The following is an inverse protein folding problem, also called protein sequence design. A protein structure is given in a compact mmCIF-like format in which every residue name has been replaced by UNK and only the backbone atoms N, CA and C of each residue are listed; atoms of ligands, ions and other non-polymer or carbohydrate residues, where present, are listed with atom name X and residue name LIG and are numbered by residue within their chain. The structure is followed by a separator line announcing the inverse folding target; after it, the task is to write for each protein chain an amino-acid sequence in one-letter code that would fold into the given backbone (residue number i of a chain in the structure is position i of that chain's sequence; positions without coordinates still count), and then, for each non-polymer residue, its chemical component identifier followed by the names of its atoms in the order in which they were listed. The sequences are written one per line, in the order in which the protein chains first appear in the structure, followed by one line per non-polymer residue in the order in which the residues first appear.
data_IF_089801697311
#
_entry.id   IF_089801697311
#
_cell.length_a   1.000
_cell.length_b   1.000
_cell.length_c   1.000
_cell.angle_alpha   90.00
_cell.angle_beta   90.00
_cell.angle_gamma   90.00
#
_symmetry.space_group_name_H-M   'P 1'
#
loop_
_entity.id
_entity.type
_entity.pdbx_description
1 polymer ?
#
# COMPACT_ATOMS: atom_id res chain seq x y z
N UNK A 1 4.40 24.16 2.65
CA UNK A 1 4.24 24.15 1.18
C UNK A 1 4.01 25.60 0.77
N UNK A 2 3.27 26.57 1.18
CA UNK A 2 3.28 27.72 0.64
C UNK A 2 5.06 28.30 0.05
N UNK A 3 6.33 28.04 0.83
CA UNK A 3 7.12 28.15 0.30
C UNK A 3 7.93 27.44 -0.62
N UNK A 4 7.62 26.47 -0.84
CA UNK A 4 8.07 25.59 -2.05
C UNK A 4 7.02 26.37 -3.29
N UNK A 5 5.65 26.74 -3.34
CA UNK A 5 5.06 27.30 -4.42
C UNK A 5 5.91 28.31 -4.77
N UNK A 6 6.07 29.84 -4.04
CA UNK A 6 7.18 30.61 -4.35
C UNK A 6 8.20 30.11 -5.48
N UNK A 7 9.27 29.47 -4.75
CA UNK A 7 10.21 28.84 -4.92
C UNK A 7 10.18 28.18 -6.69
N UNK A 8 9.06 27.68 -6.86
CA UNK A 8 8.84 27.24 -7.69
C UNK A 8 8.02 28.26 -8.92
N UNK A 9 7.27 29.27 -8.43
CA UNK A 9 6.90 30.61 -9.31
C UNK A 9 7.91 31.30 -9.69
N UNK A 10 9.33 31.51 -8.67
CA UNK A 10 10.20 32.20 -8.86
C UNK A 10 10.82 31.69 -10.09
N UNK A 11 10.84 30.17 -9.96
CA UNK A 11 11.61 29.34 -11.32
C UNK A 11 11.16 29.43 -12.36
N UNK A 12 9.81 29.56 -12.45
CA UNK A 12 8.92 29.37 -13.51
C UNK A 12 8.50 31.02 -14.39
N UNK A 13 8.57 31.93 -13.42
CA UNK A 13 8.96 33.04 -13.98
C UNK A 13 10.29 33.73 -14.81
N UNK A 14 11.64 32.77 -14.62
CA UNK A 14 12.94 33.27 -14.77
C UNK A 14 12.91 32.39 -15.99
N UNK A 15 12.07 30.94 -16.19
CA UNK A 15 12.20 29.80 -17.40
C UNK A 15 11.38 30.22 -18.62
N UNK A 16 10.29 32.00 -18.06
CA UNK A 16 9.08 32.32 -19.08
C UNK A 16 8.31 31.18 -19.44
N UNK A 17 7.67 30.00 -18.13
CA UNK A 17 6.99 29.10 -18.20
C UNK A 17 5.97 29.01 -16.79
N UNK A 18 5.24 28.15 -16.62
CA UNK A 18 4.13 28.06 -15.89
C UNK A 18 4.83 27.37 -14.78
N UNK A 19 4.14 27.25 -13.65
CA UNK A 19 4.71 26.47 -12.00
C UNK A 19 4.36 24.97 -12.41
N UNK A 20 2.95 24.93 -13.34
CA UNK A 20 2.88 23.56 -14.06
C UNK A 20 4.07 22.92 -14.86
N UNK A 21 4.72 23.82 -15.90
CA UNK A 21 5.84 23.33 -16.41
C UNK A 21 7.13 22.81 -15.63
N UNK A 22 7.92 23.60 -14.79
CA UNK A 22 8.44 23.34 -13.62
C UNK A 22 8.53 22.11 -12.76
N UNK A 23 7.19 22.05 -12.55
CA UNK A 23 6.84 20.35 -11.39
C UNK A 23 6.65 19.44 -12.35
N UNK A 24 6.24 19.60 -13.27
CA UNK A 24 6.28 18.31 -14.04
C UNK A 24 7.51 18.04 -14.72
N UNK A 25 8.48 19.53 -14.96
CA UNK A 25 10.05 18.72 -15.92
C UNK A 25 10.40 18.44 -14.42
N UNK A 26 9.95 18.27 -13.50
CA UNK A 26 10.69 18.15 -12.04
C UNK A 26 10.71 16.74 -11.74
N UNK A 27 9.34 16.42 -12.18
CA UNK A 27 8.93 14.50 -11.84
C UNK A 27 9.43 13.78 -12.41
N UNK A 28 9.55 14.10 -13.66
CA UNK A 28 10.07 13.66 -15.23
C UNK A 28 11.72 13.42 -14.97
N UNK A 29 12.37 14.19 -14.42
CA UNK A 29 13.58 14.02 -14.60
C UNK A 29 14.11 12.80 -13.14
N UNK A 30 13.06 12.49 -12.62
CA UNK A 30 13.55 11.31 -11.45
C UNK A 30 13.33 9.81 -12.73
N UNK A 31 13.91 9.25 -11.60
CA UNK A 31 14.91 8.00 -13.16
C UNK A 31 13.47 6.86 -12.70
N UNK A 32 12.35 7.68 -11.98
CA UNK A 32 11.60 6.22 -11.33
C UNK A 32 10.62 6.56 -11.98
N UNK A 33 10.19 8.14 -12.53
CA UNK A 33 9.23 8.11 -13.12
C UNK A 33 9.05 8.06 -14.45
N UNK A 34 8.56 7.00 -14.95
CA UNK A 34 7.90 7.12 -16.73
C UNK A 34 7.13 7.81 -17.26
N UNK A 35 5.97 8.21 -16.40
CA UNK A 35 5.58 8.89 -17.77
C UNK A 35 4.19 10.46 -16.51
N UNK A 36 4.58 11.15 -16.82
CA UNK A 36 3.25 12.17 -16.33
C UNK A 36 2.05 12.42 -16.67
N UNK A 37 0.98 12.39 -16.31
CA UNK A 37 -0.64 12.42 -16.75
C UNK A 37 -1.39 13.45 -16.64
N UNK A 38 -1.25 14.70 -17.50
CA UNK A 38 -2.10 16.08 -16.97
C UNK A 38 -3.81 16.23 -17.72
N UNK A 39 -3.92 16.34 -16.46
CA UNK A 39 -5.81 16.31 -16.53
C UNK A 39 -5.89 17.96 -17.30
N UNK A 40 -6.97 17.44 -18.27
CA UNK A 40 -7.28 19.05 -18.91
C UNK A 40 -8.98 18.97 -18.78
N UNK A 41 -9.56 20.01 -18.17
CA UNK A 41 -10.80 20.23 -19.12
C UNK A 41 -11.22 20.87 -19.89
N UNK A 42 -11.86 20.45 -21.17
CA UNK A 42 -11.89 20.94 -22.69
C UNK A 42 -12.80 22.29 -22.30
N UNK A 43 -12.56 23.41 -23.30
CA UNK A 43 -12.41 23.89 -23.44
C UNK A 43 -12.62 25.06 -21.56
N UNK A 44 -12.50 24.98 -20.73
CA UNK A 44 -11.94 25.63 -19.72
C UNK A 44 -10.75 25.83 -19.26
N UNK A 45 -9.92 24.65 -19.19
CA UNK A 45 -8.37 24.63 -18.62
C UNK A 45 -7.25 23.92 -19.84
N UNK A 46 -7.93 24.27 -21.60
CA UNK A 46 -7.33 23.21 -22.10
C UNK A 46 -5.65 24.01 -22.22
N UNK A 47 -4.71 23.79 -21.17
CA UNK A 47 -3.40 24.45 -21.45
C UNK A 47 -2.19 24.07 -22.20
N UNK A 48 -3.26 22.94 -23.41
CA UNK A 48 -2.07 21.95 -24.37
C UNK A 48 -0.30 22.73 -24.95
N UNK A 49 -0.60 24.07 -25.21
CA UNK A 49 0.40 24.33 -26.18
C UNK A 49 1.41 24.70 -25.11
N UNK A 50 1.12 25.67 -23.48
CA UNK A 50 1.85 25.58 -22.63
C UNK A 50 2.84 24.21 -22.05
N UNK A 51 1.88 23.71 -21.79
CA UNK A 51 2.29 22.09 -21.41
C UNK A 51 3.15 21.84 -22.12
N UNK A 52 3.23 21.36 -23.00
CA UNK A 52 4.13 21.35 -24.46
C UNK A 52 5.59 21.99 -24.23
N UNK A 53 5.58 22.95 -23.61
CA UNK A 53 6.76 23.49 -23.39
C UNK A 53 7.92 23.28 -22.49
N UNK A 54 7.26 22.31 -21.84
CA UNK A 54 8.19 21.63 -20.70
C UNK A 54 9.10 20.27 -21.31
N UNK A 55 8.95 19.82 -22.55
CA UNK A 55 9.16 19.08 -23.14
C UNK A 55 10.99 19.57 -23.22
N UNK A 56 10.89 20.72 -23.56
CA UNK A 56 11.95 21.31 -24.23
C UNK A 56 12.70 22.26 -22.96
N UNK A 57 12.51 22.30 -22.03
CA UNK A 57 12.81 22.76 -20.83
C UNK A 57 13.43 21.96 -20.23
N UNK A 58 14.90 22.84 -19.71
CA UNK A 58 15.85 22.02 -19.07
C UNK A 58 16.14 23.05 -17.85
N UNK A 59 15.91 22.18 -16.34
CA UNK A 59 15.71 22.98 -15.21
C UNK A 59 17.57 22.84 -14.66
N UNK A 60 18.00 24.13 -14.65
CA UNK A 60 19.35 24.13 -13.78
C UNK A 60 20.01 23.49 -12.81
N UNK A 61 20.50 22.92 -12.13
CA UNK A 61 21.02 22.31 -11.50
C UNK A 61 20.87 23.44 -9.68
N UNK A 62 21.57 24.92 -10.28
CA UNK A 62 21.06 25.83 -9.27
C UNK A 62 19.16 25.98 -9.10
N UNK A 63 18.71 25.71 -10.06
CA UNK A 63 16.99 25.86 -9.47
C UNK A 63 16.56 24.36 -9.16
N UNK A 64 17.59 23.38 -9.21
CA UNK A 64 16.95 22.16 -8.48
C UNK A 64 17.60 22.55 -7.22
N UNK A 65 18.80 22.91 -6.65
CA UNK A 65 18.73 22.89 -5.65
C UNK A 65 18.03 24.02 -4.75
N UNK A 66 17.45 25.15 -5.18
CA UNK A 66 16.29 25.90 -4.44
C UNK A 66 15.07 25.23 -4.26
N UNK A 67 14.66 23.96 -5.05
CA UNK A 67 13.53 23.20 -5.23
C UNK A 67 13.67 22.26 -3.79
N UNK A 68 14.77 21.71 -3.67
CA UNK A 68 15.04 20.45 -3.18
C UNK A 68 15.36 21.17 -1.62
N UNK A 69 15.81 22.35 -1.25
CA UNK A 69 15.91 23.02 -0.29
C UNK A 69 14.85 23.43 0.04
N UNK A 70 13.81 23.71 -0.53
CA UNK A 70 11.96 24.12 -0.17
C UNK A 70 11.61 22.81 -0.07
N UNK A 71 11.67 21.63 -0.57
CA UNK A 71 11.17 20.14 -0.24
C UNK A 71 11.29 19.72 1.25
N UNK A 72 12.78 19.96 1.87
CA UNK A 72 13.85 19.51 3.12
C UNK A 72 12.84 20.78 4.02
N UNK A 73 12.19 21.47 4.10
CA UNK A 73 11.39 22.68 4.67
C UNK A 73 9.86 22.04 4.99
N UNK A 74 9.86 21.16 4.39
CA UNK A 74 8.59 20.78 4.38
C UNK A 74 8.79 19.54 5.61
N UNK A 75 7.23 19.16 6.41
CA UNK A 75 7.14 18.33 7.04
C UNK A 75 6.60 17.40 6.54
N UNK A 76 6.96 16.39 6.41
CA UNK A 76 7.11 14.70 6.42
C UNK A 76 5.34 14.46 6.73
N UNK A 77 4.54 13.95 5.62
CA UNK A 77 3.41 12.95 6.05
C UNK A 77 3.72 12.18 7.13
N UNK A 78 3.14 11.87 8.25
CA UNK A 78 3.58 10.98 9.06
C UNK A 78 2.71 9.71 8.45
N UNK A 79 3.51 8.18 8.67
CA UNK A 79 2.89 7.07 8.39
C UNK A 79 4.17 7.00 6.98
N UNK A 80 3.86 5.69 6.50
CA UNK A 80 4.77 5.08 5.24
C UNK A 80 4.06 5.08 3.73
N UNK A 81 4.94 4.97 2.64
CA UNK A 81 4.18 4.63 1.68
C UNK A 81 2.99 3.75 1.46
N UNK A 82 1.59 4.25 1.08
CA UNK A 82 0.44 3.55 1.35
C UNK A 82 -0.59 3.73 2.76
N UNK A 83 0.37 3.89 3.66
CA UNK A 83 -0.59 4.11 5.06
C UNK A 83 -1.54 5.40 4.79
N UNK A 84 -1.86 6.48 3.78
CA UNK A 84 -2.79 7.37 3.16
C UNK A 84 -3.62 6.27 2.73
N UNK A 85 -3.47 5.39 2.43
CA UNK A 85 -4.73 3.86 1.93
C UNK A 85 -5.11 3.63 2.82
N UNK A 86 -4.69 2.98 3.56
CA UNK A 86 -4.67 1.54 5.03
C UNK A 86 -5.83 2.24 6.50
N UNK A 87 -5.36 3.95 6.71
CA UNK A 87 -5.21 4.26 7.89
C UNK A 87 -6.15 5.95 7.65
N UNK A 88 -7.22 6.05 7.68
CA UNK A 88 -7.64 7.45 8.15
C UNK A 88 -7.34 9.02 9.21
N UNK A 89 -7.28 9.46 8.41
CA UNK A 89 -7.77 10.07 6.98
C UNK A 89 -7.33 9.70 5.72
N UNK A 90 -8.19 8.89 4.91
CA UNK A 90 -7.62 8.78 3.62
C UNK A 90 -7.33 9.97 2.61
N UNK A 91 -6.04 10.01 2.50
CA UNK A 91 -5.95 11.13 1.88
C UNK A 91 -5.90 10.99 0.35
N UNK A 92 -6.42 11.39 -0.49
CA UNK A 92 -6.61 11.37 -1.95
C UNK A 92 -6.13 13.05 -2.27
N UNK A 93 -6.07 12.93 -4.03
CA UNK A 93 -6.00 14.20 -4.33
C UNK A 93 -7.10 15.05 -3.73
N UNK A 94 -8.36 14.95 -3.61
CA UNK A 94 -9.46 16.01 -3.34
C UNK A 94 -9.11 16.04 -1.59
N UNK A 95 -8.44 15.62 -0.84
CA UNK A 95 -8.15 15.54 0.37
C UNK A 95 -8.73 14.26 1.22
N UNK A 96 -8.97 14.28 2.46
CA UNK A 96 -9.56 13.44 3.33
C UNK A 96 -11.16 13.14 2.82
N UNK A 97 -11.63 11.60 2.24
CA UNK A 97 -12.93 11.13 2.08
C UNK A 97 -13.11 10.64 2.88
N UNK A 98 -12.83 10.33 4.41
CA UNK A 98 -13.43 9.67 5.66
C UNK A 98 -14.96 10.01 5.86
N UNK A 99 -15.27 10.94 5.13
CA UNK A 99 -16.97 11.74 5.43
C UNK A 99 -17.54 11.27 3.94
N UNK A 100 -16.80 10.70 2.77
CA UNK A 100 -17.34 10.32 1.73
C UNK A 100 -17.68 8.81 1.92
N UNK A 101 -17.33 8.38 2.71
CA UNK A 101 -17.14 6.34 2.74
C UNK A 101 -17.69 5.90 3.72
N UNK A 102 -18.90 5.74 3.83
CA UNK A 102 -19.57 5.02 5.03
C UNK A 102 -19.11 3.18 5.36
N UNK A 103 -18.75 2.57 4.45
CA UNK A 103 -17.94 1.49 4.74
C UNK A 103 -17.69 1.05 3.07
N UNK A 104 -15.92 0.43 3.30
CA UNK A 104 -15.64 0.10 2.17
C UNK A 104 -15.78 -1.31 2.28
N UNK A 105 -16.14 -2.01 0.74
CA UNK A 105 -16.26 -3.34 0.87
C UNK A 105 -15.15 -4.09 0.86
N UNK A 106 -15.34 -5.39 1.91
CA UNK A 106 -14.67 -6.39 1.83
C UNK A 106 -13.88 -6.15 0.73
N UNK A 107 -12.73 -6.59 0.33
CA UNK A 107 -11.33 -6.95 -0.24
C UNK A 107 -11.68 -8.25 -1.49
N UNK A 108 -12.23 -9.21 -0.40
CA UNK A 108 -12.50 -10.61 -0.61
C UNK A 108 -13.83 -10.81 -0.11
N UNK A 109 -14.15 -12.13 -1.51
CA UNK A 109 -15.80 -12.52 -1.20
C UNK A 109 -15.80 -13.52 -0.39
N UNK A 110 -16.78 -13.49 0.69
CA UNK A 110 -16.84 -14.47 1.45
C UNK A 110 -17.37 -15.85 0.96
N UNK A 111 -16.82 -16.70 1.14
CA UNK A 111 -17.74 -18.48 0.81
C UNK A 111 -17.57 -19.29 1.76
N UNK A 112 -18.90 -19.70 1.94
CA UNK A 112 -19.46 -20.50 3.03
C UNK A 112 -18.99 -21.87 2.29
N UNK A 113 -18.42 -22.69 2.89
CA UNK A 113 -18.32 -23.81 1.89
C UNK A 113 -18.61 -25.49 3.28
N UNK A 114 -18.94 -25.08 4.48
CA UNK A 114 -18.89 -26.11 5.53
C UNK A 114 -19.76 -25.40 6.79
N UNK A 115 -20.43 -26.88 7.28
CA UNK A 115 -21.23 -25.52 8.53
C UNK A 115 -19.97 -25.25 9.44
N UNK A 116 -20.33 -24.04 9.74
CA UNK A 116 -19.65 -23.06 10.30
C UNK A 116 -18.03 -22.30 10.09
N UNK A 117 -17.76 -22.49 9.27
CA UNK A 117 -16.41 -21.98 8.50
C UNK A 117 -17.04 -21.38 7.11
N UNK A 118 -16.22 -20.00 7.47
CA UNK A 118 -15.92 -19.00 6.15
C UNK A 118 -14.52 -19.17 6.07
N UNK A 119 -14.63 -18.86 4.84
CA UNK A 119 -13.34 -18.98 3.69
C UNK A 119 -13.11 -17.97 2.87
N UNK A 120 -12.46 -17.61 2.51
CA UNK A 120 -12.10 -16.38 1.73
C UNK A 120 -10.89 -16.60 0.46
N UNK A 121 -10.60 -16.29 -0.72
CA UNK A 121 -9.62 -16.36 -1.99
C UNK A 121 -9.51 -15.34 -2.40
N UNK A 122 -8.08 -15.16 -2.16
CA UNK A 122 -7.17 -14.20 -3.07
C UNK A 122 -7.34 -14.38 -4.19
N UNK A 123 -7.94 -15.52 -5.12
CA UNK A 123 -8.19 -16.11 -6.40
C UNK A 123 -6.71 -16.18 -7.11
N UNK A 124 -5.39 -16.50 -6.47
CA UNK A 124 -4.02 -16.95 -7.40
C UNK A 124 -4.17 -17.77 -7.62
N UNK A 125 -2.86 -18.57 -8.44
CA UNK A 125 -3.08 -19.59 -9.35
C UNK A 125 -2.80 -20.52 -8.36
N UNK A 126 -2.20 -20.00 -7.31
CA UNK A 126 -1.78 -21.47 -6.20
C UNK A 126 -2.81 -22.01 -5.46
N UNK A 127 -3.95 -20.99 -5.08
CA UNK A 127 -4.98 -21.63 -4.12
C UNK A 127 -5.98 -23.06 -5.31
N UNK A 128 -6.18 -22.34 -6.18
CA UNK A 128 -6.41 -23.22 -7.58
C UNK A 128 -6.01 -24.54 -7.85
N UNK A 129 -4.69 -24.96 -7.75
CA UNK A 129 -3.57 -25.69 -8.15
C UNK A 129 -3.72 -26.35 -6.87
N UNK A 130 -3.35 -26.18 -5.56
CA UNK A 130 -3.45 -26.90 -4.38
C UNK A 130 -3.87 -26.95 -3.54
N UNK A 131 -5.34 -26.58 -3.90
CA UNK A 131 -6.64 -26.74 -3.41
C UNK A 131 -6.94 -26.30 -1.79
N UNK A 132 -5.92 -24.83 -1.39
CA UNK A 132 -6.05 -24.48 0.02
C UNK A 132 -6.81 -22.94 -0.16
N UNK A 133 -7.74 -22.21 0.92
CA UNK A 133 -8.63 -21.14 1.01
C UNK A 133 -7.02 -19.88 1.42
N UNK A 134 -6.92 -19.02 0.82
CA UNK A 134 -6.08 -17.60 1.47
C UNK A 134 -6.21 -17.86 3.24
N UNK A 135 -7.65 -17.63 3.44
CA UNK A 135 -7.77 -17.65 5.06
C UNK A 135 -9.16 -18.32 5.45
N UNK A 136 -9.09 -19.00 6.06
CA UNK A 136 -10.39 -19.73 6.68
C UNK A 136 -10.97 -18.97 8.24
N UNK A 137 -11.89 -19.02 8.46
CA UNK A 137 -12.30 -18.84 10.14
C UNK A 137 -13.48 -19.75 10.46
N UNK A 138 -12.58 -20.06 11.44
CA UNK A 138 -13.35 -21.53 12.10
C UNK A 138 -13.71 -21.10 13.67
N UNK A 139 -14.96 -20.87 14.08
CA UNK A 139 -15.10 -20.26 14.98
C UNK A 139 -14.42 -18.83 15.13
N UNK A 140 -13.84 -18.42 16.97
CA UNK A 140 -13.04 -17.24 17.10
C UNK A 140 -11.71 -17.14 16.02
N UNK A 141 -11.51 -18.11 15.39
CA UNK A 141 -9.79 -17.96 14.92
C UNK A 141 -10.39 -18.05 13.28
N UNK A 142 -8.96 -17.40 13.01
CA UNK A 142 -9.00 -16.68 11.65
C UNK A 142 -7.54 -17.50 11.28
N UNK A 143 -7.69 -18.25 10.67
CA UNK A 143 -6.17 -18.86 9.73
C UNK A 143 -6.04 -18.08 8.61
N UNK A 144 -4.35 -18.00 8.23
CA UNK A 144 -4.18 -17.73 7.07
C UNK A 144 -3.25 -18.11 6.29
N UNK A 145 -3.24 -19.07 5.38
CA UNK A 145 -2.34 -19.64 5.03
C UNK A 145 -1.08 -18.82 4.73
N UNK A 146 -0.11 -19.83 4.56
CA UNK A 146 1.77 -19.38 3.46
C UNK A 146 1.26 -18.62 2.60
N UNK A 147 1.69 -16.77 2.97
CA UNK A 147 1.14 -15.66 2.23
C UNK A 147 2.49 -15.31 1.08
N UNK A 148 2.76 -15.89 -0.14
CA UNK A 148 3.51 -14.73 -0.97
C UNK A 148 3.14 -13.38 -1.62
N UNK A 149 3.83 -12.71 -2.14
CA UNK A 149 3.65 -11.31 -2.66
C UNK A 149 2.93 -11.87 -4.09
N UNK A 150 2.12 -12.87 -4.65
CA UNK A 150 1.37 -12.73 -5.55
C UNK A 150 0.41 -12.07 -5.60
N UNK A 151 -0.02 -11.50 -7.31
CA UNK A 151 -1.20 -10.75 -7.15
C UNK A 151 -1.71 -10.88 -9.24
N UNK A 152 -3.11 -12.19 -8.52
CA UNK A 152 -3.11 -12.64 -10.16
C UNK A 152 -1.86 -13.47 -10.59
N UNK A 153 -1.17 -12.86 -11.73
CA UNK A 153 -0.07 -14.05 -12.15
C UNK A 153 1.52 -12.90 -11.65
N UNK A 154 1.20 -11.72 -11.13
CA UNK A 154 2.36 -11.04 -10.91
C UNK A 154 2.97 -11.32 -9.86
N UNK A 155 4.43 -11.27 -9.74
CA UNK A 155 5.11 -11.25 -8.40
C UNK A 155 5.38 -9.43 -8.14
N UNK A 156 4.23 -9.24 -6.85
CA UNK A 156 4.89 -7.97 -6.66
C UNK A 156 6.25 -7.86 -5.73
N UNK A 157 6.70 -6.54 -5.86
CA UNK A 157 7.91 -6.07 -5.28
C UNK A 157 9.42 -6.80 -5.90
N UNK A 158 9.24 -7.63 -6.58
CA UNK A 158 10.12 -8.46 -7.56
C UNK A 158 11.28 -8.66 -6.24
N UNK A 159 12.51 -8.26 -6.75
CA UNK A 159 13.78 -7.97 -5.62
C UNK A 159 13.57 -7.82 -4.69
N UNK A 160 12.72 -6.99 -4.17
CA UNK A 160 12.88 -6.05 -2.76
C UNK A 160 11.95 -7.14 -2.11
N UNK A 161 12.65 -7.43 -1.27
CA UNK A 161 11.84 -8.12 -0.30
C UNK A 161 11.10 -7.03 0.82
N UNK A 162 11.61 -5.99 1.31
CA UNK A 162 10.36 -4.84 1.46
C UNK A 162 9.34 -4.61 0.95
N UNK A 163 9.21 -4.35 -0.09
CA UNK A 163 8.29 -3.98 -1.01
C UNK A 163 7.23 -5.69 -1.20
N UNK A 164 8.01 -6.85 -1.05
CA UNK A 164 7.10 -8.04 -0.86
C UNK A 164 6.43 -8.21 0.45
N UNK A 165 6.78 -8.01 1.49
CA UNK A 165 6.45 -8.15 2.81
C UNK A 165 5.29 -6.88 3.30
N UNK A 166 5.58 -5.70 2.99
CA UNK A 166 4.47 -4.94 2.85
C UNK A 166 3.27 -5.21 1.68
N UNK A 167 3.03 -5.90 1.08
CA UNK A 167 2.18 -6.64 0.31
C UNK A 167 2.02 -7.61 0.81
N UNK A 168 2.27 -8.37 1.04
CA UNK A 168 2.00 -9.52 2.38
C UNK A 168 1.13 -9.70 2.94
N UNK A 169 1.68 -8.16 3.96
CA UNK A 169 1.15 -8.00 4.99
C UNK A 169 -0.39 -7.26 4.79
N UNK A 170 -0.38 -6.66 3.89
CA UNK A 170 -2.12 -5.76 3.01
C UNK A 170 -2.58 -7.04 2.85
N UNK A 171 -2.22 -8.17 2.35
CA UNK A 171 -3.18 -9.49 1.91
C UNK A 171 -3.34 -9.61 2.69
N UNK A 172 -2.60 -10.23 4.18
CA UNK A 172 -3.13 -10.85 5.08
C UNK A 172 -4.56 -9.85 5.72
N UNK A 173 -3.83 -8.88 5.91
CA UNK A 173 -5.11 -7.96 6.89
C UNK A 173 -6.46 -8.01 6.02
N UNK A 174 -6.29 -7.60 4.81
CA UNK A 174 -7.54 -7.91 3.93
C UNK A 174 -8.10 -9.16 3.90
N UNK A 175 -7.42 -10.05 4.14
CA UNK A 175 -8.20 -11.49 4.63
C UNK A 175 -8.91 -11.65 5.19
N UNK A 176 -7.75 -11.10 6.57
CA UNK A 176 -8.87 -10.70 8.00
C UNK A 176 -9.41 -10.26 8.09
N UNK A 177 -9.91 -9.22 7.86
CA UNK A 177 -11.03 -7.91 7.47
C UNK A 177 -12.14 -8.65 7.21
N UNK A 178 -11.94 -9.27 5.54
CA UNK A 178 -12.84 -10.11 4.96
C UNK A 178 -13.42 -11.12 6.01
N UNK A 179 -13.03 -11.58 6.75
CA UNK A 179 -13.49 -12.65 7.55
C UNK A 179 -14.23 -12.04 8.96
N UNK A 180 -14.74 -10.74 9.45
CA UNK A 180 -14.53 -9.73 10.48
C UNK A 180 -13.77 -9.54 11.81
N UNK A 181 -12.42 -9.63 11.19
CA UNK A 181 -11.49 -9.30 11.67
C UNK A 181 -10.44 -7.65 11.95
N UNK A 182 -9.29 -7.74 12.61
CA UNK A 182 -8.75 -6.34 12.11
C UNK A 182 -7.18 -7.17 11.94
N UNK A 183 -6.44 -6.73 12.11
CA UNK A 183 -4.97 -6.41 12.40
C UNK A 183 -3.90 -6.97 13.76
N UNK A 184 -5.17 -5.68 14.60
CA UNK A 184 -5.26 -6.47 15.93
C UNK A 184 -5.48 -7.36 16.86
N UNK A 185 -6.21 -8.24 15.81
CA UNK A 185 -6.43 -9.48 16.35
C UNK A 185 -5.90 -10.54 15.87
N UNK A 186 -4.62 -10.24 15.23
CA UNK A 186 -3.47 -11.26 14.97
C UNK A 186 -3.04 -11.49 16.25
N UNK A 187 -2.60 -12.62 16.46
CA UNK A 187 -2.00 -13.09 17.98
C UNK A 187 -0.75 -13.89 17.37
N UNK A 188 -0.51 -14.38 16.20
CA UNK A 188 0.64 -15.33 15.90
C UNK A 188 0.77 -14.87 14.41
N UNK A 189 1.93 -14.55 14.17
CA UNK A 189 3.32 -14.78 12.87
C UNK A 189 4.09 -15.81 12.70
N UNK A 190 4.49 -16.39 11.44
CA UNK A 190 5.11 -17.21 11.22
C UNK A 190 5.91 -16.63 9.96
N UNK A 191 7.32 -16.27 10.04
CA UNK A 191 7.93 -15.57 8.45
C UNK A 191 8.93 -16.43 8.21
N UNK A 192 9.07 -17.05 6.91
CA UNK A 192 9.94 -17.82 6.21
C UNK A 192 10.78 -16.64 5.16
N UNK A 193 11.22 -16.36 5.41
CA UNK A 193 12.76 -15.79 4.69
C UNK A 193 13.46 -16.33 3.65
N UNK A 194 13.97 -15.87 2.10
CA UNK A 194 14.84 -16.96 1.32
C UNK A 194 16.15 -16.48 1.62
N UNK A 195 16.51 -15.39 2.07
CA UNK A 195 17.83 -15.13 2.38
C UNK A 195 18.37 -14.28 3.54
N UNK A 196 19.23 -14.80 4.28
CA UNK A 196 19.49 -14.54 5.60
C UNK A 196 19.46 -12.67 5.76
N UNK A 197 20.10 -12.49 4.75
CA UNK A 197 20.26 -10.97 4.47
C UNK A 197 18.88 -9.55 4.56
N UNK A 198 18.27 -10.53 4.07
CA UNK A 198 17.08 -9.59 3.76
C UNK A 198 15.88 -9.72 5.72
N UNK A 199 16.45 -10.36 6.59
CA UNK A 199 16.11 -10.07 7.78
C UNK A 199 15.71 -8.94 8.67
N UNK A 200 16.47 -8.20 8.57
CA UNK A 200 16.33 -6.81 8.85
C UNK A 200 15.50 -5.81 8.70
N UNK A 201 15.29 -6.05 7.19
CA UNK A 201 14.09 -5.17 6.77
C UNK A 201 12.96 -5.80 6.74
N UNK A 202 12.84 -6.91 6.80
CA UNK A 202 11.69 -7.87 6.73
C UNK A 202 11.03 -7.51 8.10
N UNK A 203 12.12 -8.04 9.02
CA UNK A 203 11.25 -7.54 10.55
C UNK A 203 11.55 -5.74 11.11
N UNK A 204 11.61 -4.96 10.53
CA UNK A 204 11.20 -3.64 10.84
C UNK A 204 9.71 -3.63 9.21
N UNK A 205 9.66 -3.92 8.44
CA UNK A 205 8.24 -3.54 8.13
C UNK A 205 7.18 -4.99 9.22
N UNK A 206 7.69 -5.56 9.37
CA UNK A 206 6.45 -6.50 10.50
C UNK A 206 6.80 -5.41 11.72
N UNK A 207 7.72 -5.36 12.38
CA UNK A 207 7.94 -4.18 13.42
C UNK A 207 6.46 -2.71 13.60
N UNK A 208 7.10 -2.04 12.20
CA UNK A 208 6.25 -1.28 11.82
C UNK A 208 4.32 -1.19 12.09
N UNK A 209 4.30 -2.49 11.36
CA UNK A 209 2.75 -3.02 11.08
C UNK A 209 1.83 -3.28 12.28
N UNK A 210 2.91 -3.95 13.37
CA UNK A 210 2.49 -4.29 14.21
C UNK A 210 2.88 -3.66 15.51
N UNK A 211 3.56 -2.65 15.37
CA UNK A 211 3.23 -1.87 16.54
C UNK A 211 2.10 -1.48 17.80
N UNK A 212 2.64 -2.22 18.80
CA UNK A 212 1.53 -2.28 19.95
C UNK A 212 1.07 -3.22 19.98
N UNK A 213 0.64 -4.16 18.75
CA UNK A 213 -0.03 -5.19 18.73
C UNK A 213 0.76 -6.35 19.15
N UNK A 214 1.84 -6.32 18.77
CA UNK A 214 3.08 -7.48 19.20
C UNK A 214 2.47 -9.12 19.16
N UNK A 215 2.60 -9.43 18.33
CA UNK A 215 1.50 -10.49 18.13
C UNK A 215 2.96 -11.92 18.18
N UNK A 216 2.89 -12.93 19.08
CA UNK A 216 4.04 -13.93 18.86
C UNK A 216 4.51 -14.17 17.49
N UNK A 217 5.95 -14.09 17.07
CA UNK A 217 5.89 -14.09 16.01
C UNK A 217 7.53 -15.20 15.90
N UNK A 218 7.62 -16.27 14.89
CA UNK A 218 8.93 -16.92 14.47
C UNK A 218 9.36 -16.15 12.82
N UNK A 219 10.53 -15.88 13.19
CA UNK A 219 11.50 -15.78 11.90
C UNK A 219 12.29 -17.17 11.74
N UNK A 220 12.31 -17.79 10.35
CA UNK A 220 13.33 -18.58 10.06
C UNK A 220 13.91 -18.29 8.68
N UNK A 221 15.17 -18.80 8.03
CA UNK A 221 15.06 -19.01 6.71
C UNK A 221 15.19 -20.74 5.95
N UNK A 222 14.19 -20.30 4.89
CA UNK A 222 13.70 -21.69 4.50
C UNK A 222 13.38 -21.30 3.00
N UNK A 223 13.62 -22.44 1.98
CA UNK A 223 13.25 -22.18 0.85
C UNK A 223 12.16 -22.38 0.58
N UNK A 224 12.07 -21.52 -0.13
CA UNK A 224 10.58 -20.29 -0.40
C UNK A 224 10.30 -21.75 -1.97
N UNK A 225 8.34 -22.01 -2.38
CA UNK A 225 7.97 -22.55 -3.29
C UNK A 225 7.78 -21.34 -4.41
N UNK A 226 8.31 -21.22 -5.65
CA UNK A 226 8.30 -20.40 -6.70
C UNK A 226 9.45 -19.52 -6.69
N UNK A 227 9.63 -19.06 -8.61
CA UNK A 227 10.39 -18.32 -8.65
C UNK A 227 10.23 -16.78 -7.79
N UNK A 228 11.53 -16.34 -7.29
CA UNK A 228 11.79 -14.51 -7.08
C UNK A 228 10.86 -14.61 -5.99
N UNK A 229 10.14 -14.84 -4.76
CA UNK A 229 9.93 -14.68 -3.38
C UNK A 229 11.23 -15.13 -2.62
N UNK A 230 11.02 -13.39 -2.03
CA UNK A 230 11.73 -13.53 -1.00
C UNK A 230 11.39 -13.73 0.89
N UNK A 231 10.19 -13.59 0.45
CA UNK A 231 9.06 -13.80 2.17
C UNK A 231 7.98 -14.62 1.77
N UNK A 232 7.65 -15.13 2.68
CA UNK A 232 6.65 -15.90 3.06
C UNK A 232 5.50 -15.47 4.48
N UNK A 233 4.61 -15.57 4.73
CA UNK A 233 3.65 -15.19 5.96
C UNK A 233 3.00 -15.74 6.26
N UNK A 234 2.46 -16.44 7.16
CA UNK A 234 1.33 -16.76 7.15
C UNK A 234 0.88 -16.70 8.87
N UNK A 235 0.11 -15.90 9.53
CA UNK A 235 -1.05 -15.58 10.56
C UNK A 235 -2.08 -16.17 10.76
N UNK A 236 -2.18 -15.63 12.61
CA UNK A 236 -3.29 -16.43 13.14
C UNK A 236 -4.08 -15.09 13.80
N UNK A 237 -4.98 -15.05 13.63
CA UNK A 237 -5.80 -14.44 14.57
C UNK A 237 -6.85 -14.59 15.33
N UNK A 238 -7.35 -13.94 16.50
CA UNK A 238 -8.26 -14.77 17.33
C UNK A 238 -9.69 -13.07 17.73
N UNK A 239 -10.70 -13.53 16.78
CA UNK A 239 -11.30 -12.31 16.55
C UNK A 239 -12.95 -13.12 17.83
N UNK A 240 -13.15 -11.66 18.18
CA UNK A 240 -14.59 -11.74 18.88
C UNK A 240 -16.12 -12.56 18.80
N UNK A 241 -16.08 -13.37 18.86
CA UNK A 241 -17.36 -13.90 18.20
C UNK A 241 -18.70 -12.96 18.13
N UNK A 242 -18.86 -12.14 17.18
CA UNK A 242 -20.22 -11.24 17.74
C UNK A 242 -21.42 -12.50 16.36
N UNK A 243 -22.26 -12.93 17.23
CA UNK A 243 -23.65 -13.08 16.41
C UNK A 243 -23.64 -12.20 15.77
N UNK A 244 -24.60 -12.79 14.16
CA UNK A 244 -24.87 -11.99 13.38
C UNK A 244 -25.80 -10.86 13.27
N UNK A 245 -26.25 -10.51 14.48
CA UNK A 245 -27.44 -9.86 15.18
C UNK A 245 -27.07 -8.42 15.88
N UNK A 246 -26.03 -8.32 16.20
CA UNK A 246 -25.51 -7.20 17.31
C UNK A 246 -24.80 -6.03 16.77
N UNK A 247 -25.30 -5.75 15.68
CA UNK A 247 -24.62 -4.80 15.02
C UNK A 247 -26.06 -3.77 14.76
N UNK A 248 -26.84 -4.23 14.69
CA UNK A 248 -28.21 -3.25 14.14
C UNK A 248 -29.08 -3.28 15.87
N UNK A 249 -28.55 -2.29 16.46
CA UNK A 249 -29.07 -1.54 17.94
C UNK A 249 -28.32 -1.22 18.86
N UNK A 250 -27.71 0.21 18.21
CA UNK A 250 -27.61 1.23 19.22
C UNK A 250 -28.45 2.53 18.82
N UNK A 251 -29.15 2.77 19.26
CA UNK A 251 -30.42 4.16 19.05
C UNK A 251 -29.35 5.28 19.32
#
# INVERSE_FOLDING_TARGET
YQNLLKVIKQIANAHNVSIANISTKYCLQNPFVAAVIIGARLGKSEHLKDNFRMLKLKIPDEDLNKINNAQNKLSTIPGNCGDEYRKPPYLTASGDLSHHVDKLPNVFKLEENIKGISTVSSNTKWEKMASYSRALKFQNRVLVSGTTATHGQILVGRQDATAQTHFILDKIEASIESLGGTLKDVIRTRIFIKNISDWERIAAVHGERFKGINPVNTMVKAGLIGEGYLVEIEAEASIKNTKPNERITKK
#
